data_IF_795978766356
#
_entry.id   IF_795978766356
#
_cell.length_a   1.000
_cell.length_b   1.000
_cell.length_c   1.000
_cell.angle_alpha   90.00
_cell.angle_beta   90.00
_cell.angle_gamma   90.00
#
_symmetry.space_group_name_H-M   'P 1'
#
loop_
_entity.id
_entity.type
_entity.pdbx_description
1 polymer ?
#
# COMPACT_ATOMS: atom_id res chain seq x y z
N UNK A 1 39.16 -2.00 7.83
CA UNK A 1 38.09 -1.11 7.38
C UNK A 1 38.61 0.78 7.13
N UNK A 2 38.20 0.93 6.40
CA UNK A 2 38.89 2.39 6.52
C UNK A 2 38.35 2.76 8.16
N UNK A 3 38.61 4.39 8.00
CA UNK A 3 37.90 4.82 9.46
C UNK A 3 36.08 5.39 8.88
N UNK A 4 35.41 5.09 9.90
CA UNK A 4 34.07 6.23 9.52
C UNK A 4 34.09 7.69 9.05
N UNK A 5 33.45 8.18 8.51
CA UNK A 5 33.14 9.19 8.45
C UNK A 5 32.17 10.11 9.39
N UNK A 6 31.23 9.32 9.86
CA UNK A 6 29.73 9.59 10.09
C UNK A 6 30.23 8.72 11.07
N UNK A 7 29.38 9.15 12.54
CA UNK A 7 28.95 8.29 13.43
C UNK A 7 27.77 8.59 14.18
N UNK A 8 27.09 7.89 14.40
CA UNK A 8 25.28 8.58 14.99
C UNK A 8 25.68 7.35 16.16
N UNK A 9 25.51 8.41 17.24
CA UNK A 9 25.80 7.95 18.39
C UNK A 9 23.91 7.78 19.71
N UNK A 10 23.63 7.10 20.01
CA UNK A 10 22.27 7.25 21.09
C UNK A 10 22.43 5.75 21.58
N UNK A 11 21.22 6.39 23.15
CA UNK A 11 21.06 5.70 24.38
C UNK A 11 20.34 4.46 24.12
N UNK A 12 19.69 4.84 23.08
CA UNK A 12 18.09 4.04 22.70
C UNK A 12 18.09 3.46 21.13
N UNK A 13 19.57 2.58 20.86
CA UNK A 13 19.41 2.23 19.26
C UNK A 13 18.38 1.09 19.13
N UNK A 14 17.64 0.67 18.14
CA UNK A 14 16.75 -0.04 17.90
C UNK A 14 17.30 -1.39 17.28
N UNK A 15 17.71 -2.24 17.22
CA UNK A 15 18.34 -3.39 16.79
C UNK A 15 17.18 -4.94 16.70
N UNK A 16 17.46 -5.35 15.89
CA UNK A 16 16.42 -6.60 15.43
C UNK A 16 15.69 -7.17 16.73
N UNK A 17 16.76 -7.54 17.81
CA UNK A 17 16.08 -8.04 19.08
C UNK A 17 16.58 -7.15 20.27
N UNK A 18 16.60 -6.09 20.47
CA UNK A 18 17.26 -5.18 21.45
C UNK A 18 17.09 -3.92 21.11
N UNK A 19 17.18 -2.70 22.29
CA UNK A 19 17.00 -1.03 22.34
C UNK A 19 18.78 -1.39 23.45
N UNK A 20 19.57 -0.98 22.67
CA UNK A 20 21.20 -1.13 23.32
C UNK A 20 21.65 0.13 23.52
N UNK A 21 22.56 0.99 24.17
CA UNK A 21 23.20 2.61 23.91
C UNK A 21 24.70 1.84 22.92
N UNK A 22 24.25 2.48 21.91
CA UNK A 22 25.64 2.07 20.79
C UNK A 22 25.86 3.07 19.71
N UNK A 23 26.81 3.39 19.29
CA UNK A 23 27.28 3.98 18.26
C UNK A 23 27.23 3.46 16.87
N UNK A 24 26.67 4.08 15.62
CA UNK A 24 26.24 3.42 14.34
C UNK A 24 27.55 4.34 13.24
N UNK A 25 28.41 3.65 13.08
CA UNK A 25 29.77 3.54 12.06
C UNK A 25 29.16 3.81 10.38
N UNK A 26 29.29 4.85 10.36
CA UNK A 26 29.06 5.74 8.62
C UNK A 26 30.08 5.14 7.79
N UNK A 27 30.22 4.78 6.47
CA UNK A 27 31.31 5.53 5.69
C UNK A 27 30.45 5.54 4.04
N UNK A 28 30.60 6.09 3.63
CA UNK A 28 30.47 6.73 2.14
C UNK A 28 28.53 5.52 2.16
N UNK A 29 27.99 6.11 2.74
CA UNK A 29 26.45 6.25 3.04
C UNK A 29 25.71 4.79 3.06
N UNK A 30 26.98 4.07 3.95
CA UNK A 30 26.80 2.37 4.05
C UNK A 30 27.14 2.15 6.04
N UNK A 31 26.27 1.62 6.47
CA UNK A 31 26.44 1.19 7.80
C UNK A 31 27.40 0.42 8.02
N UNK A 32 28.77 0.56 8.30
CA UNK A 32 29.83 -0.06 8.69
C UNK A 32 30.07 -1.69 9.70
N UNK A 33 29.83 -1.12 10.84
CA UNK A 33 29.77 -1.71 11.92
C UNK A 33 28.97 -0.41 12.85
N UNK A 34 28.26 -1.58 13.88
CA UNK A 34 27.63 -1.12 15.41
C UNK A 34 28.13 -1.56 16.67
N UNK A 35 29.06 -0.27 16.78
CA UNK A 35 29.82 -0.85 18.39
C UNK A 35 29.40 -0.29 19.30
N UNK A 36 30.13 -0.12 20.51
CA UNK A 36 30.00 -0.05 22.00
C UNK A 36 29.67 1.55 21.98
N UNK A 37 29.01 1.89 22.62
CA UNK A 37 28.34 3.56 22.95
C UNK A 37 29.33 4.41 23.06
N UNK A 38 30.91 4.29 23.68
CA UNK A 38 31.95 4.55 24.05
C UNK A 38 32.98 4.96 22.75
N UNK A 39 32.53 3.76 22.17
CA UNK A 39 33.73 3.55 20.55
C UNK A 39 33.03 4.87 19.89
N UNK A 40 34.16 5.86 19.75
CA UNK A 40 34.25 6.65 18.98
C UNK A 40 35.76 7.50 18.50
N UNK A 41 35.73 7.00 16.98
CA UNK A 41 37.13 7.39 16.05
C UNK A 41 37.50 9.16 16.37
N UNK A 42 38.21 9.04 16.65
CA UNK A 42 39.21 10.68 16.25
C UNK A 42 38.56 11.52 15.25
N UNK A 43 38.37 11.07 13.88
CA UNK A 43 38.50 12.01 12.73
C UNK A 43 37.20 11.52 12.19
N UNK A 44 36.19 11.74 13.00
CA UNK A 44 34.67 11.38 12.46
C UNK A 44 33.48 12.90 12.77
N UNK A 45 32.41 12.75 11.84
CA UNK A 45 31.45 13.58 11.72
C UNK A 45 30.63 13.09 13.35
N UNK A 46 29.99 13.71 14.52
CA UNK A 46 29.07 12.94 15.44
C UNK A 46 27.77 13.56 15.00
N UNK A 47 27.04 13.14 15.36
CA UNK A 47 25.63 12.94 15.64
C UNK A 47 25.26 12.00 16.61
N UNK A 48 25.10 13.08 18.09
CA UNK A 48 24.70 12.20 19.26
C UNK A 48 23.33 12.88 20.07
N UNK A 49 22.05 11.37 19.89
CA UNK A 49 21.06 11.93 20.50
C UNK A 49 21.08 12.11 21.87
N UNK A 50 19.81 12.57 22.32
CA UNK A 50 19.81 12.80 23.98
C UNK A 50 19.46 11.56 24.40
N UNK A 51 18.86 11.03 25.37
CA UNK A 51 18.58 10.58 26.52
C UNK A 51 17.70 9.79 26.42
N UNK A 52 16.53 10.76 25.81
CA UNK A 52 15.04 10.42 25.56
C UNK A 52 14.64 10.25 24.16
N UNK A 53 16.10 10.99 23.27
CA UNK A 53 15.19 10.08 21.39
C UNK A 53 15.56 8.37 21.46
N UNK A 54 15.19 7.67 20.40
CA UNK A 54 15.36 6.80 19.80
C UNK A 54 15.84 7.12 18.29
N UNK A 55 17.05 6.06 17.98
CA UNK A 55 17.65 6.09 16.95
C UNK A 55 17.23 4.47 16.44
N UNK A 56 16.60 4.70 14.91
CA UNK A 56 15.73 3.48 14.54
C UNK A 56 16.03 3.41 12.95
N UNK A 57 16.01 2.36 12.31
CA UNK A 57 16.17 2.37 10.87
C UNK A 57 15.38 3.67 10.48
N UNK A 58 15.50 3.61 9.09
CA UNK A 58 14.19 4.45 8.16
C UNK A 58 13.35 3.47 7.84
N UNK A 59 12.39 4.30 7.58
CA UNK A 59 10.78 3.67 7.51
C UNK A 59 11.08 3.41 6.27
N UNK A 60 10.27 2.20 5.49
CA UNK A 60 10.32 1.74 4.33
C UNK A 60 8.48 1.73 4.00
N UNK A 61 8.33 2.26 2.82
CA UNK A 61 7.37 1.97 2.42
C UNK A 61 6.61 1.79 1.22
N UNK A 62 6.20 0.35 0.63
CA UNK A 62 6.63 -0.08 -0.36
C UNK A 62 5.10 -0.23 -1.14
N UNK A 63 3.61 0.90 -0.13
CA UNK A 63 2.72 0.99 -1.25
C UNK A 63 2.60 2.83 -1.23
N UNK A 64 2.96 3.33 -1.90
CA UNK A 64 2.75 4.76 -2.26
C UNK A 64 2.18 5.49 -3.80
N UNK A 65 0.56 6.44 -3.77
CA UNK A 65 0.99 6.74 -4.85
C UNK A 65 1.10 7.94 -5.22
N UNK A 66 1.99 7.82 -6.37
CA UNK A 66 2.77 9.36 -6.82
C UNK A 66 1.97 9.54 -7.73
N UNK A 67 0.90 10.52 -8.04
CA UNK A 67 0.40 10.73 -9.16
C UNK A 67 1.31 11.04 -10.53
N UNK A 68 2.27 11.51 -10.55
CA UNK A 68 3.06 12.51 -11.56
C UNK A 68 3.74 11.39 -12.41
N UNK A 69 3.91 11.39 -14.22
CA UNK A 69 3.22 12.23 -14.42
C UNK A 69 1.75 12.44 -14.58
N UNK A 70 1.25 12.97 -15.63
CA UNK A 70 -0.54 13.56 -15.92
C UNK A 70 -1.46 13.65 -14.64
N UNK A 71 -0.92 13.72 -13.29
CA UNK A 71 -1.82 13.83 -12.41
C UNK A 71 -1.33 14.42 -10.99
N UNK A 72 -0.22 15.26 -11.22
CA UNK A 72 0.31 15.84 -10.52
C UNK A 72 0.04 17.33 -9.78
N UNK A 73 -1.30 17.08 -9.89
CA UNK A 73 -2.15 18.17 -8.94
C UNK A 73 -2.99 17.24 -7.88
N UNK A 74 -2.88 15.73 -7.82
CA UNK A 74 -2.99 15.09 -6.90
C UNK A 74 -2.07 14.63 -6.03
N UNK A 75 -0.74 14.42 -6.30
CA UNK A 75 0.28 14.30 -5.52
C UNK A 75 1.40 14.31 -6.40
N UNK A 76 2.45 14.84 -6.62
CA UNK A 76 3.53 15.39 -7.14
C UNK A 76 5.02 14.32 -6.52
N UNK A 77 5.88 13.67 -7.38
CA UNK A 77 7.25 13.39 -6.25
C UNK A 77 8.27 14.49 -5.28
N UNK A 78 7.58 15.91 -5.83
CA UNK A 78 8.49 16.50 -4.93
C UNK A 78 7.15 16.52 -3.11
N UNK A 79 6.22 16.82 -3.23
CA UNK A 79 5.59 16.55 -2.61
C UNK A 79 5.08 15.63 -1.65
N UNK A 80 5.23 14.42 -2.51
CA UNK A 80 5.24 12.99 -1.69
C UNK A 80 6.46 12.82 -1.07
N UNK A 81 7.39 12.60 -1.46
CA UNK A 81 8.92 12.32 -0.78
C UNK A 81 9.12 13.31 0.02
N UNK A 82 8.62 14.87 -0.14
CA UNK A 82 8.88 15.79 1.32
C UNK A 82 7.85 15.34 2.34
N UNK A 83 6.58 14.71 2.29
CA UNK A 83 6.04 13.99 3.04
C UNK A 83 6.34 12.68 3.76
N UNK A 84 7.39 11.95 2.86
CA UNK A 84 7.97 10.77 3.19
C UNK A 84 8.62 11.01 4.22
N UNK A 85 9.91 12.03 4.41
CA UNK A 85 11.33 12.79 4.90
C UNK A 85 10.56 13.14 6.35
N UNK A 86 9.33 13.87 6.31
CA UNK A 86 8.92 13.99 7.57
C UNK A 86 7.95 13.47 8.23
N UNK A 87 7.88 12.17 7.72
CA UNK A 87 7.30 11.17 8.85
C UNK A 87 8.23 10.18 9.01
N UNK A 88 9.84 10.25 8.34
CA UNK A 88 10.68 9.40 8.81
C UNK A 88 10.80 8.13 7.80
N UNK A 89 10.33 8.11 6.74
CA UNK A 89 10.16 7.13 5.71
C UNK A 89 11.55 7.63 4.80
N UNK A 90 12.31 6.75 4.50
CA UNK A 90 14.08 6.93 3.94
C UNK A 90 13.60 6.07 2.39
N UNK A 91 12.89 5.10 2.12
CA UNK A 91 12.88 4.46 0.87
C UNK A 91 11.06 4.40 0.60
N UNK A 92 10.67 4.56 -0.22
CA UNK A 92 9.46 4.45 -0.87
C UNK A 92 8.95 3.49 -2.40
N UNK A 93 8.12 2.56 -2.39
CA UNK A 93 7.83 2.29 -4.09
C UNK A 93 6.64 2.96 -4.25
N UNK A 94 6.66 3.53 -5.31
CA UNK A 94 5.81 4.20 -6.25
C UNK A 94 4.67 3.01 -7.15
N UNK A 95 3.56 3.23 -6.92
CA UNK A 95 2.46 2.19 -7.80
C UNK A 95 2.56 2.55 -9.07
N UNK A 96 2.11 1.73 -9.80
CA UNK A 96 2.02 1.87 -11.41
C UNK A 96 0.88 2.72 -12.55
N UNK A 97 -0.06 2.70 -10.97
CA UNK A 97 -1.08 3.29 -11.85
C UNK A 97 -1.65 5.06 -11.17
N UNK A 98 -2.61 5.75 -11.67
CA UNK A 98 -2.82 7.39 -11.01
C UNK A 98 -2.06 8.23 -12.59
N UNK A 99 -0.93 7.45 -12.41
CA UNK A 99 0.14 8.56 -13.52
C UNK A 99 -0.49 8.25 -14.75
N UNK A 100 -0.73 9.23 -15.88
CA UNK A 100 -0.46 9.44 -17.29
C UNK A 100 0.63 9.50 -17.80
N UNK A 101 1.54 8.60 -18.93
CA UNK A 101 1.16 6.96 -18.97
C UNK A 101 0.86 6.21 -17.40
N UNK A 102 0.65 5.27 -17.21
CA UNK A 102 0.62 4.13 -16.25
C UNK A 102 2.29 3.32 -15.99
N UNK A 103 2.77 2.70 -15.55
CA UNK A 103 4.19 1.74 -16.06
C UNK A 103 3.87 0.25 -16.00
N UNK A 104 2.95 0.53 -17.33
CA UNK A 104 2.72 -0.92 -17.69
C UNK A 104 3.51 -1.65 -18.87
N UNK A 105 4.76 -0.71 -19.29
CA UNK A 105 5.27 -0.44 -20.46
C UNK A 105 6.78 -0.01 -20.40
N UNK A 106 7.41 -0.16 -20.82
CA UNK A 106 9.02 0.60 -20.34
C UNK A 106 8.73 1.94 -20.82
N UNK A 107 8.22 2.43 -21.79
CA UNK A 107 8.12 3.61 -22.11
C UNK A 107 7.32 4.53 -20.70
N UNK A 108 5.79 4.18 -20.71
CA UNK A 108 5.46 4.42 -19.45
C UNK A 108 6.08 4.83 -18.26
N UNK A 109 7.56 4.02 -17.89
CA UNK A 109 8.34 3.62 -17.23
C UNK A 109 9.87 4.75 -17.23
N UNK A 110 9.70 4.84 -18.36
CA UNK A 110 10.85 5.75 -18.84
C UNK A 110 10.42 7.23 -18.21
N UNK A 111 9.14 7.20 -19.01
CA UNK A 111 8.22 8.71 -18.65
C UNK A 111 8.08 9.12 -17.10
N UNK A 112 7.67 8.13 -16.33
CA UNK A 112 7.56 8.21 -14.66
C UNK A 112 9.32 8.43 -14.31
N UNK A 113 10.06 8.26 -14.63
CA UNK A 113 11.99 8.30 -13.86
C UNK A 113 12.18 9.50 -14.63
N UNK A 114 11.64 10.54 -15.97
CA UNK A 114 12.15 11.42 -16.21
C UNK A 114 11.05 12.48 -15.38
N UNK A 115 9.87 12.12 -14.63
CA UNK A 115 9.36 12.93 -13.81
C UNK A 115 9.55 13.06 -12.32
N UNK A 116 10.40 12.12 -11.89
CA UNK A 116 11.11 11.86 -10.61
C UNK A 116 12.61 12.75 -10.51
N UNK A 117 13.14 12.86 -11.86
CA UNK A 117 14.20 13.25 -11.67
C UNK A 117 14.58 14.68 -10.67
N UNK A 118 15.49 14.54 -10.17
CA UNK A 118 15.80 16.04 -9.11
C UNK A 118 14.72 16.78 -8.53
N UNK A 119 13.75 15.71 -8.21
CA UNK A 119 12.32 16.13 -7.60
C UNK A 119 12.32 15.10 -6.02
N UNK A 120 13.22 14.47 -6.14
CA UNK A 120 12.87 13.30 -4.65
C UNK A 120 13.67 13.46 -3.74
N UNK A 121 13.61 13.74 -2.50
CA UNK A 121 14.22 13.92 -0.98
C UNK A 121 14.27 12.67 -0.33
N UNK A 122 13.58 11.45 -0.64
CA UNK A 122 13.77 9.83 0.08
C UNK A 122 14.36 9.22 -1.56
N UNK A 123 14.75 7.93 -1.23
CA UNK A 123 14.86 6.65 -2.20
C UNK A 123 13.38 6.27 -3.11
N UNK A 124 13.48 6.18 -3.65
CA UNK A 124 12.18 6.33 -4.78
C UNK A 124 12.31 4.74 -5.27
N UNK A 125 11.31 3.61 -5.14
CA UNK A 125 11.70 2.45 -6.53
C UNK A 125 10.18 2.43 -7.08
N UNK A 126 9.96 1.55 -7.62
CA UNK A 126 8.61 1.50 -9.16
C UNK A 126 7.97 0.20 -8.80
N UNK A 127 7.07 0.01 -9.02
CA UNK A 127 6.13 -0.89 -9.19
C UNK A 127 5.88 -0.65 -10.92
N UNK A 128 6.18 -2.14 -11.95
CA UNK A 128 4.88 -2.27 -12.86
C UNK A 128 3.80 -2.41 -13.04
N UNK A 129 3.09 -2.71 -14.08
CA UNK A 129 1.67 -2.87 -13.90
C UNK A 129 1.49 -4.56 -14.61
N UNK A 130 0.87 -5.15 -14.28
CA UNK A 130 0.10 -6.11 -14.89
C UNK A 130 -1.50 -5.54 -15.19
N UNK A 131 -1.78 -5.69 -16.93
CA UNK A 131 -2.83 -5.42 -17.16
C UNK A 131 -3.16 -6.28 -18.08
N UNK A 132 -4.45 -6.26 -18.31
CA UNK A 132 -4.88 -7.36 -19.92
C UNK A 132 -4.09 -6.79 -21.27
N UNK A 133 -3.55 -7.92 -22.06
CA UNK A 133 -2.76 -8.40 -22.83
C UNK A 133 -1.60 -7.00 -22.60
N UNK A 134 -0.41 -7.01 -21.34
CA UNK A 134 0.46 -6.87 -21.61
C UNK A 134 1.40 -7.73 -21.23
N UNK A 135 1.25 -8.84 -21.33
CA UNK A 135 2.32 -10.07 -21.19
C UNK A 135 3.67 -10.05 -21.82
N UNK A 136 3.60 -9.76 -23.46
CA UNK A 136 4.76 -9.57 -24.01
C UNK A 136 5.79 -8.19 -23.22
N UNK A 137 5.19 -7.48 -22.29
CA UNK A 137 6.11 -5.86 -21.89
C UNK A 137 6.66 -6.66 -20.51
N UNK A 138 6.20 -7.54 -19.66
CA UNK A 138 6.59 -7.56 -18.19
C UNK A 138 8.45 -8.31 -18.30
N UNK A 139 8.96 -8.78 -19.03
CA UNK A 139 10.33 -9.21 -19.19
C UNK A 139 11.09 -7.71 -18.95
N UNK A 140 11.12 -7.13 -20.49
CA UNK A 140 11.34 -6.21 -20.12
C UNK A 140 11.55 -5.20 -19.67
N UNK A 141 9.61 -4.59 -18.87
CA UNK A 141 9.92 -3.49 -18.17
C UNK A 141 10.73 -4.28 -16.49
N UNK A 142 10.66 -5.45 -16.19
CA UNK A 142 11.42 -5.73 -15.13
C UNK A 142 12.63 -5.99 -15.32
N UNK A 143 13.25 -6.29 -16.50
CA UNK A 143 14.74 -5.73 -16.87
C UNK A 143 14.95 -4.24 -16.75
N UNK A 144 14.06 -3.60 -17.08
CA UNK A 144 14.29 -1.96 -16.77
C UNK A 144 14.69 -1.60 -15.49
N UNK A 145 14.09 -2.60 -14.46
CA UNK A 145 14.21 -2.25 -12.98
C UNK A 145 12.72 -1.81 -12.07
N UNK A 146 11.66 -1.97 -12.63
CA UNK A 146 11.01 -2.37 -11.68
C UNK A 146 10.89 -3.55 -10.80
N UNK A 147 10.61 -3.17 -9.48
CA UNK A 147 10.68 -4.27 -8.55
C UNK A 147 9.89 -5.58 -8.39
N UNK A 148 8.63 -5.30 -9.13
CA UNK A 148 7.93 -5.97 -9.38
C UNK A 148 6.44 -5.67 -9.87
N UNK A 149 5.59 -6.40 -10.32
CA UNK A 149 4.61 -5.86 -10.83
C UNK A 149 2.73 -5.75 -9.53
N UNK A 150 1.96 -5.20 -10.01
CA UNK A 150 0.75 -4.74 -9.60
C UNK A 150 -0.31 -4.91 -10.24
N UNK A 151 -1.59 -5.83 -9.86
CA UNK A 151 -2.60 -5.91 -10.61
C UNK A 151 -3.86 -5.62 -9.48
N UNK A 152 -5.40 -5.87 -10.17
CA UNK A 152 -6.02 -5.63 -9.78
C UNK A 152 -7.47 -6.56 -9.76
N UNK A 153 -8.01 -7.18 -9.33
CA UNK A 153 -9.02 -8.29 -9.52
C UNK A 153 -10.37 -7.25 -9.70
N UNK A 154 -10.62 -5.95 -9.35
CA UNK A 154 -11.35 -5.22 -9.33
C UNK A 154 -11.35 -3.62 -10.16
N UNK A 155 -12.35 -3.16 -11.28
CA UNK A 155 -11.78 -1.87 -11.49
C UNK A 155 -10.75 -1.31 -10.62
N UNK A 156 -10.11 -0.51 -11.37
CA UNK A 156 -9.37 0.22 -10.62
C UNK A 156 -9.48 1.65 -10.07
N UNK A 157 -10.54 2.15 -10.75
CA UNK A 157 -11.14 3.22 -10.98
C UNK A 157 -10.81 4.33 -11.96
N UNK A 158 -9.67 3.88 -12.18
CA UNK A 158 -8.99 4.41 -13.42
C UNK A 158 -8.54 3.45 -14.98
N UNK A 159 -9.24 4.61 -15.75
CA UNK A 159 -9.53 3.74 -17.21
C UNK A 159 -8.44 2.99 -17.69
N UNK A 160 -6.96 3.95 -17.57
CA UNK A 160 -6.05 3.70 -18.07
C UNK A 160 -5.34 2.38 -17.34
N UNK A 161 -5.52 1.68 -16.23
CA UNK A 161 -4.98 0.65 -15.69
C UNK A 161 -6.23 -0.25 -15.26
N UNK A 162 -6.76 -1.26 -16.17
CA UNK A 162 -7.78 -2.07 -16.20
C UNK A 162 -7.50 -3.50 -15.55
N UNK A 163 -8.76 -3.79 -14.55
CA UNK A 163 -8.49 -4.62 -13.63
C UNK A 163 -8.45 -6.26 -14.57
N UNK A 164 -7.73 -7.20 -13.86
CA UNK A 164 -7.27 -8.39 -14.94
C UNK A 164 -8.30 -9.54 -14.07
N UNK A 165 -8.50 -10.60 -15.29
CA UNK A 165 -9.66 -11.66 -14.60
C UNK A 165 -8.80 -12.74 -14.17
N UNK A 166 -9.38 -14.11 -13.87
CA UNK A 166 -7.93 -15.25 -13.71
C UNK A 166 -7.60 -16.21 -15.01
N UNK A 167 -8.31 -15.50 -16.30
CA UNK A 167 -7.34 -15.95 -17.47
C UNK A 167 -6.64 -15.09 -17.96
N UNK A 168 -6.18 -13.84 -17.97
CA UNK A 168 -5.37 -12.84 -17.67
C UNK A 168 -3.98 -13.75 -16.86
N UNK A 169 -4.14 -13.22 -15.12
CA UNK A 169 -3.61 -14.00 -14.52
C UNK A 169 -2.63 -15.35 -15.10
N UNK A 170 -3.74 -16.21 -15.78
CA UNK A 170 -2.96 -17.55 -16.09
C UNK A 170 -2.02 -17.44 -17.33
N UNK A 171 -2.51 -16.46 -18.03
CA UNK A 171 -1.55 -16.17 -19.22
C UNK A 171 -0.25 -15.56 -18.43
N UNK A 172 -0.25 -14.75 -17.23
CA UNK A 172 1.16 -13.80 -17.39
C UNK A 172 1.86 -14.41 -16.02
N UNK A 173 0.88 -15.07 -15.14
CA UNK A 173 1.97 -15.85 -13.86
C UNK A 173 2.95 -16.94 -14.32
N UNK A 174 3.05 -17.20 -15.42
CA UNK A 174 4.27 -18.25 -15.85
C UNK A 174 5.27 -17.35 -16.13
N UNK A 175 5.27 -16.22 -16.93
CA UNK A 175 6.22 -15.51 -17.00
C UNK A 175 6.78 -14.60 -15.82
N UNK A 176 5.59 -14.54 -14.83
CA UNK A 176 6.44 -13.85 -13.86
C UNK A 176 7.38 -14.41 -12.97
N UNK A 177 6.92 -15.67 -12.67
CA UNK A 177 7.51 -17.19 -12.20
C UNK A 177 8.65 -17.33 -13.01
N UNK A 178 9.10 -17.27 -14.36
CA UNK A 178 10.18 -17.23 -14.78
C UNK A 178 11.02 -16.29 -14.88
N UNK A 179 10.77 -14.96 -14.47
CA UNK A 179 10.62 -14.04 -14.35
C UNK A 179 11.63 -13.95 -13.02
N UNK A 180 11.47 -14.68 -11.72
CA UNK A 180 11.43 -14.48 -10.30
C UNK A 180 10.63 -13.53 -9.38
N UNK A 181 10.21 -12.63 -10.28
CA UNK A 181 9.41 -11.29 -10.15
C UNK A 181 7.97 -11.93 -9.29
N UNK A 182 7.82 -10.79 -8.04
CA UNK A 182 6.91 -10.39 -7.50
C UNK A 182 5.39 -10.31 -7.80
N UNK A 183 4.52 -10.73 -7.66
CA UNK A 183 3.09 -10.08 -8.02
C UNK A 183 2.69 -9.60 -6.54
N UNK A 184 2.09 -8.00 -6.71
CA UNK A 184 1.22 -7.49 -5.41
C UNK A 184 0.12 -7.29 -6.14
N UNK A 185 -0.92 -7.20 -5.16
CA UNK A 185 -2.44 -7.85 -5.86
C UNK A 185 -3.74 -6.98 -4.87
N UNK A 186 -4.47 -6.62 -5.57
CA UNK A 186 -5.21 -5.48 -5.32
C UNK A 186 -6.59 -6.51 -4.93
N UNK A 187 -6.50 -7.41 -3.71
CA UNK A 187 -7.45 -8.54 -3.72
C UNK A 187 -9.17 -8.47 -3.40
N UNK A 188 -9.60 -7.75 -4.16
CA UNK A 188 -11.10 -7.44 -4.10
C UNK A 188 -12.07 -8.02 -5.37
N UNK A 189 -12.96 -8.60 -5.40
CA UNK A 189 -13.32 -9.62 -6.54
C UNK A 189 -14.84 -8.43 -6.38
N UNK A 190 -15.36 -8.75 -7.61
CA UNK A 190 -16.77 -8.12 -7.86
C UNK A 190 -17.83 -8.70 -7.14
N UNK A 191 -18.19 -8.14 -5.99
CA UNK A 191 -19.17 -8.91 -4.84
C UNK A 191 -20.91 -9.29 -5.31
N UNK A 192 -21.75 -10.02 -5.33
CA UNK A 192 -22.82 -10.13 -5.55
C UNK A 192 -23.62 -9.16 -5.88
N UNK A 193 -23.11 -7.94 -4.69
CA UNK A 193 -24.18 -7.10 -4.84
C UNK A 193 -23.81 -6.05 -5.81
N UNK A 194 -22.37 -5.88 -6.33
CA UNK A 194 -22.03 -5.25 -7.39
C UNK A 194 -22.40 -6.02 -9.01
N UNK A 195 -22.78 -7.34 -8.74
CA UNK A 195 -23.61 -7.88 -10.10
C UNK A 195 -25.07 -7.63 -9.56
N UNK A 196 -26.14 -6.80 -8.48
CA UNK A 196 -27.00 -6.45 -8.84
C UNK A 196 -27.63 -5.11 -8.83
N UNK A 197 -26.39 -4.39 -8.96
CA UNK A 197 -26.63 -2.75 -9.79
C UNK A 197 -27.22 -2.19 -8.71
N UNK A 198 -25.88 -1.63 -8.39
CA UNK A 198 -25.62 -0.47 -7.37
C UNK A 198 -24.61 0.41 -8.58
N UNK A 199 -25.32 1.34 -9.29
CA UNK A 199 -24.57 1.80 -10.24
C UNK A 199 -23.13 2.57 -10.04
N UNK A 200 -22.21 1.74 -10.73
CA UNK A 200 -20.97 2.36 -10.50
C UNK A 200 -20.96 3.48 -10.89
N UNK A 201 -20.68 4.83 -10.48
CA UNK A 201 -20.46 6.04 -10.69
C UNK A 201 -20.03 6.37 -11.63
N UNK A 202 -20.81 6.57 -12.51
CA UNK A 202 -20.03 7.29 -14.04
C UNK A 202 -18.40 7.45 -13.89
N UNK A 203 -17.54 7.24 -14.69
CA UNK A 203 -16.12 7.32 -14.51
C UNK A 203 -16.14 9.00 -14.89
N UNK A 204 -15.30 9.35 -13.44
CA UNK A 204 -14.35 10.47 -13.74
C UNK A 204 -13.90 10.68 -15.23
N UNK A 205 -14.54 10.11 -16.24
CA UNK A 205 -13.60 11.00 -17.95
C UNK A 205 -13.74 12.22 -17.80
N UNK A 206 -12.44 13.25 -17.86
CA UNK A 206 -12.59 14.03 -17.76
C UNK A 206 -12.43 14.53 -19.92
N UNK A 207 -13.98 14.67 -19.87
CA UNK A 207 -14.66 14.83 -21.45
C UNK A 207 -15.81 15.86 -21.48
N UNK A 208 -15.73 16.87 -21.30
CA UNK A 208 -16.86 18.09 -21.02
C UNK A 208 -17.93 17.97 -22.45
N UNK A 209 -17.66 16.81 -23.44
CA UNK A 209 -18.28 16.87 -24.60
C UNK A 209 -19.81 15.64 -24.29
N UNK A 210 -19.91 15.25 -23.39
CA UNK A 210 -21.33 14.48 -23.38
C UNK A 210 -22.69 14.68 -22.50
N UNK A 211 -23.04 15.60 -22.52
CA UNK A 211 -24.68 15.67 -22.67
C UNK A 211 -25.03 14.99 -23.66
N UNK A 212 -26.26 14.28 -22.98
CA UNK A 212 -27.41 13.37 -23.39
C UNK A 212 -27.26 12.41 -23.68
N UNK A 213 -27.01 10.78 -23.25
CA UNK A 213 -28.27 10.01 -23.60
C UNK A 213 -28.64 8.94 -22.32
N UNK A 214 -29.75 9.91 -21.98
CA UNK A 214 -30.79 9.17 -20.91
C UNK A 214 -31.16 7.68 -21.35
N UNK A 215 -30.50 6.50 -21.35
CA UNK A 215 -31.13 5.52 -21.67
C UNK A 215 -32.22 4.71 -20.17
N UNK A 216 -33.33 4.96 -20.32
CA UNK A 216 -34.02 4.45 -18.98
C UNK A 216 -34.45 3.19 -19.36
N UNK A 217 -34.02 2.40 -18.65
CA UNK A 217 -35.10 1.03 -18.49
C UNK A 217 -34.08 0.03 -18.42
N UNK A 218 -33.45 0.24 -16.78
CA UNK A 218 -33.61 -1.23 -15.66
C UNK A 218 -33.46 -1.02 -14.34
N UNK A 219 -35.05 -0.78 -13.98
CA UNK A 219 -34.71 -0.57 -12.40
C UNK A 219 -35.34 -1.95 -11.68
N UNK A 220 -34.11 -2.54 -10.99
CA UNK A 220 -34.24 -3.47 -10.23
C UNK A 220 -34.53 -3.19 -8.73
N UNK A 221 -35.68 -4.04 -8.56
CA UNK A 221 -36.76 -4.29 -7.31
C UNK A 221 -36.01 -4.64 -6.25
N UNK A 222 -35.64 -3.70 -5.38
CA UNK A 222 -35.39 -3.80 -4.16
C UNK A 222 -36.32 -3.01 -3.25
N UNK A 223 -37.25 -4.14 -2.34
CA UNK A 223 -38.16 -3.72 -1.65
C UNK A 223 -37.68 -2.91 -0.74
N UNK A 224 -38.13 -1.73 -0.68
CA UNK A 224 -38.10 -1.14 1.17
C UNK A 224 -36.89 -0.91 1.74
N UNK A 225 -35.84 -0.77 1.96
CA UNK A 225 -34.71 -0.05 2.68
C UNK A 225 -34.43 1.82 1.75
N UNK A 226 -34.45 2.32 2.05
CA UNK A 226 -33.99 3.61 1.30
C UNK A 226 -32.72 3.91 1.80
N UNK A 227 -31.73 3.39 1.10
CA UNK A 227 -30.45 2.92 1.48
C UNK A 227 -29.52 4.24 1.11
N UNK A 228 -29.22 4.96 2.14
CA UNK A 228 -28.42 6.24 1.84
C UNK A 228 -27.21 6.14 1.27
N UNK A 229 -26.55 6.68 0.40
CA UNK A 229 -24.89 7.02 -0.09
C UNK A 229 -24.15 7.85 0.63
N UNK A 230 -24.77 8.66 1.56
CA UNK A 230 -24.31 9.04 2.24
C UNK A 230 -24.32 8.31 3.71
N UNK A 231 -24.36 6.93 4.39
CA UNK A 231 -24.07 6.26 5.12
C UNK A 231 -22.72 5.61 4.69
N UNK A 232 -21.82 5.10 5.48
CA UNK A 232 -20.45 4.37 5.23
C UNK A 232 -21.56 3.02 5.81
N UNK A 233 -22.20 2.52 6.15
CA UNK A 233 -22.49 0.93 6.43
C UNK A 233 -22.92 0.96 5.06
N UNK A 234 -23.50 1.39 4.12
CA UNK A 234 -23.93 1.55 2.74
C UNK A 234 -22.85 1.41 1.95
N UNK A 235 -21.85 1.75 1.75
CA UNK A 235 -20.43 1.72 0.96
C UNK A 235 -19.72 0.31 1.82
N UNK A 236 -19.69 -0.23 3.08
CA UNK A 236 -19.15 -1.23 3.41
C UNK A 236 -20.03 -2.40 3.35
N UNK A 237 -21.45 -2.68 3.06
CA UNK A 237 -22.03 -3.31 2.35
C UNK A 237 -21.92 -3.71 1.29
N UNK A 238 -21.54 -2.73 0.38
CA UNK A 238 -21.21 -2.75 -1.16
C UNK A 238 -19.64 -3.05 -1.54
N UNK A 239 -19.38 -3.75 -0.21
CA UNK A 239 -17.51 -4.57 -0.76
C UNK A 239 -17.72 -4.90 0.59
N UNK A 240 -18.33 -6.45 0.71
CA UNK A 240 -18.76 -7.32 2.24
C UNK A 240 -17.09 -7.56 1.93
N UNK A 241 -16.64 -8.33 3.00
CA UNK A 241 -15.32 -9.47 3.27
C UNK A 241 -15.41 -10.20 2.39
N UNK A 242 -16.56 -11.03 2.23
CA UNK A 242 -16.25 -12.19 0.66
C UNK A 242 -16.05 -11.75 -0.43
N UNK A 243 -15.92 -10.63 -0.75
CA UNK A 243 -15.31 -10.17 -1.94
C UNK A 243 -13.37 -10.18 -1.71
N UNK A 244 -13.11 -9.81 -0.61
CA UNK A 244 -11.32 -9.97 -0.37
C UNK A 244 -11.35 -11.60 -0.29
N UNK A 245 -11.99 -12.08 0.52
CA UNK A 245 -11.25 -13.55 0.93
C UNK A 245 -11.86 -14.72 -0.20
N UNK A 246 -12.61 -14.18 -1.04
CA UNK A 246 -12.64 -15.16 -2.75
C UNK A 246 -11.50 -14.70 -3.63
N UNK A 247 -11.21 -12.98 -3.51
CA UNK A 247 -10.07 -12.87 -4.31
C UNK A 247 -8.66 -13.62 -3.89
N UNK A 248 -8.39 -13.64 -2.34
CA UNK A 248 -7.31 -13.85 -1.79
C UNK A 248 -7.05 -15.37 -1.90
N UNK A 249 -8.52 -16.15 -2.09
CA UNK A 249 -8.79 -17.57 -2.08
C UNK A 249 -8.18 -17.87 -3.59
N UNK A 250 -8.65 -17.02 -4.75
CA UNK A 250 -8.60 -17.22 -6.23
C UNK A 250 -6.37 -16.90 -6.23
N UNK A 251 -5.88 -16.04 -5.55
CA UNK A 251 -4.38 -15.47 -5.71
C UNK A 251 -3.91 -16.90 -4.91
N UNK A 252 -4.40 -17.76 -3.79
CA UNK A 252 -3.33 -18.45 -2.90
C UNK A 252 -3.51 -20.12 -4.22
N UNK A 253 -5.25 -20.35 -5.15
CA UNK A 253 -4.84 -21.42 -5.88
C UNK A 253 -4.01 -20.82 -6.92
N UNK A 254 -4.10 -19.81 -7.67
CA UNK A 254 -2.72 -19.55 -8.65
C UNK A 254 -1.78 -19.48 -8.39
N UNK A 255 -1.09 -18.74 -7.33
CA UNK A 255 -0.11 -18.74 -6.49
C UNK A 255 0.39 -20.11 -6.67
N UNK A 256 -0.31 -21.18 -5.99
CA UNK A 256 0.07 -22.88 -5.99
C UNK A 256 0.21 -23.22 -6.96
N UNK A 257 -0.75 -23.23 -8.37
CA UNK A 257 -0.51 -24.05 -9.47
C UNK A 257 0.85 -23.58 -10.34
N UNK A 258 0.61 -21.99 -10.34
CA UNK A 258 2.41 -21.61 -10.81
C UNK A 258 3.80 -21.34 -10.00
N UNK A 259 3.61 -21.43 -9.10
CA UNK A 259 4.60 -21.12 -7.99
C UNK A 259 5.22 -20.00 -8.05
N UNK A 260 4.56 -18.84 -8.44
CA UNK A 260 4.56 -17.58 -8.15
C UNK A 260 4.73 -16.75 -6.66
N UNK A 261 5.83 -16.26 -6.28
CA UNK A 261 5.74 -15.22 -5.79
C UNK A 261 4.56 -14.11 -5.56
N UNK A 262 3.73 -14.13 -4.30
CA UNK A 262 2.55 -12.96 -4.13
C UNK A 262 2.77 -12.92 -2.85
N UNK A 263 2.20 -11.07 -2.70
CA UNK A 263 1.42 -10.60 -1.68
C UNK A 263 0.24 -9.90 -1.93
N UNK A 264 -0.38 -9.93 -0.96
CA UNK A 264 -1.90 -9.21 -1.03
C UNK A 264 -1.55 -7.43 -0.41
N UNK A 265 -1.99 -6.80 -0.97
CA UNK A 265 -2.07 -5.73 -0.73
C UNK A 265 -3.16 -4.81 0.03
N UNK A 266 -2.87 -4.00 1.33
CA UNK A 266 -3.88 -3.45 2.07
C UNK A 266 -4.84 -3.87 2.35
N UNK A 267 -4.21 -5.49 3.02
CA UNK A 267 -5.31 -6.35 3.46
C UNK A 267 -6.47 -5.59 4.50
N UNK A 268 -7.53 -5.95 4.58
CA UNK A 268 -8.77 -5.37 5.36
C UNK A 268 -9.53 -6.26 6.53
N UNK A 269 -9.67 -7.02 4.97
CA UNK A 269 -10.57 -8.77 5.89
C UNK A 269 -10.21 -9.48 6.70
N UNK A 270 -10.21 -10.09 8.09
CA UNK A 270 -10.01 -10.69 9.32
C UNK A 270 -10.33 -11.86 8.99
N UNK A 271 -11.22 -12.28 7.49
CA UNK A 271 -12.10 -13.62 7.59
C UNK A 271 -11.10 -14.37 6.88
N UNK A 272 -9.97 -13.70 5.76
CA UNK A 272 -8.87 -14.26 4.91
C UNK A 272 -7.92 -14.59 5.81
N UNK A 273 -7.85 -14.64 6.69
CA UNK A 273 -6.56 -14.78 7.42
C UNK A 273 -6.05 -16.09 8.00
N UNK A 274 -6.98 -16.92 7.74
CA UNK A 274 -6.97 -18.49 8.33
C UNK A 274 -6.03 -19.11 6.45
N UNK A 275 -6.95 -18.81 5.67
CA UNK A 275 -6.24 -18.88 4.31
C UNK A 275 -4.69 -18.50 4.00
N UNK A 276 -4.75 -17.62 4.79
CA UNK A 276 -2.79 -17.14 4.40
C UNK A 276 -2.03 -17.94 5.26
N UNK A 277 -2.56 -18.42 6.52
CA UNK A 277 -1.67 -19.11 7.24
C UNK A 277 -1.77 -20.48 6.75
N UNK A 278 -2.66 -21.18 6.44
CA UNK A 278 -2.59 -22.54 5.84
C UNK A 278 -1.81 -22.44 4.38
N UNK A 279 -1.70 -21.26 3.54
CA UNK A 279 -1.19 -21.21 2.26
C UNK A 279 0.41 -21.30 2.69
N UNK A 280 0.88 -20.54 3.48
CA UNK A 280 2.72 -20.75 4.01
C UNK A 280 3.05 -21.70 4.89
N UNK A 281 2.32 -22.33 5.92
CA UNK A 281 2.39 -23.52 6.31
C UNK A 281 2.74 -24.38 5.16
N UNK A 282 1.89 -24.54 3.67
CA UNK A 282 1.72 -25.52 2.74
C UNK A 282 3.21 -25.32 1.99
N UNK A 283 4.08 -24.21 2.19
CA UNK A 283 5.46 -23.54 1.38
C UNK A 283 5.10 -22.76 0.55
N UNK A 284 4.00 -21.92 0.70
CA UNK A 284 3.90 -21.17 -0.65
C UNK A 284 4.50 -19.59 -0.07
N UNK A 285 5.19 -19.44 -1.14
CA UNK A 285 5.65 -17.62 -0.73
C UNK A 285 4.47 -16.33 -0.86
N UNK A 286 4.07 -16.42 0.10
CA UNK A 286 2.86 -15.23 -0.01
C UNK A 286 3.03 -14.46 1.26
N UNK A 287 2.79 -13.31 1.06
CA UNK A 287 3.03 -12.63 2.42
C UNK A 287 1.59 -11.59 2.04
N UNK A 288 1.32 -10.51 3.39
CA UNK A 288 0.56 -9.61 3.10
C UNK A 288 0.89 -8.15 3.72
N UNK A 289 0.29 -7.36 3.43
CA UNK A 289 0.61 -5.95 4.43
C UNK A 289 -1.00 -5.80 4.75
N UNK A 290 -0.65 -4.72 5.85
CA UNK A 290 -1.80 -3.89 6.22
C UNK A 290 -1.86 -2.05 6.52
N UNK A 291 -2.50 -1.77 6.81
CA UNK A 291 -2.48 -0.20 6.86
C UNK A 291 -2.98 0.52 7.96
N UNK A 292 -2.51 1.74 8.36
CA UNK A 292 -2.66 2.73 9.65
C UNK A 292 -4.08 2.77 9.78
N UNK A 293 -4.97 3.42 8.61
CA UNK A 293 -6.18 3.24 8.31
C UNK A 293 -6.93 1.74 8.64
N UNK A 294 -6.40 0.77 8.87
CA UNK A 294 -7.49 -0.46 9.10
C UNK A 294 -6.99 -0.54 10.32
N UNK A 295 -5.91 0.26 11.27
CA UNK A 295 -5.30 -0.54 12.56
C UNK A 295 -5.82 0.43 13.33
N UNK A 296 -6.47 1.56 13.50
CA UNK A 296 -6.88 2.67 13.90
C UNK A 296 -8.25 3.34 13.96
N UNK A 297 -8.70 3.34 12.91
CA UNK A 297 -9.80 3.80 12.86
C UNK A 297 -11.01 2.51 12.59
N UNK A 298 -12.21 2.34 13.21
CA UNK A 298 -13.70 1.69 13.16
C UNK A 298 -15.02 2.03 12.06
N UNK A 299 -15.21 0.76 11.37
CA UNK A 299 -16.74 1.58 10.57
C UNK A 299 -17.48 1.90 11.39
N UNK A 300 -17.84 1.73 12.76
CA UNK A 300 -19.04 2.39 13.76
C UNK A 300 -18.68 3.82 14.19
N UNK A 301 -17.32 4.05 13.87
CA UNK A 301 -17.03 6.01 14.13
C UNK A 301 -16.83 6.61 13.13
N UNK A 302 -17.43 6.15 11.95
CA UNK A 302 -17.22 6.92 10.56
C UNK A 302 -18.45 7.82 10.79
N UNK A 303 -18.63 8.88 10.23
CA UNK A 303 -19.72 9.86 10.20
C UNK A 303 -20.53 9.66 8.81
N UNK A 304 -21.81 9.51 8.99
CA UNK A 304 -22.70 9.74 7.88
C UNK A 304 -21.94 10.92 6.82
N UNK A 305 -21.94 10.95 5.58
CA UNK A 305 -20.60 11.77 4.61
C UNK A 305 -19.55 12.04 4.87
N UNK A 306 -18.96 11.50 5.95
CA UNK A 306 -17.35 11.46 5.87
C UNK A 306 -16.52 10.87 4.70
N UNK A 307 -16.95 11.48 3.60
CA UNK A 307 -16.50 10.73 2.28
C UNK A 307 -14.69 10.50 2.76
N UNK A 308 -13.88 11.59 3.31
CA UNK A 308 -12.28 11.40 3.77
C UNK A 308 -12.10 9.75 4.34
N UNK A 309 -12.87 9.24 4.99
CA UNK A 309 -12.68 8.12 5.47
C UNK A 309 -12.79 7.11 4.48
N UNK A 310 -13.21 7.05 3.27
CA UNK A 310 -13.41 5.91 2.06
C UNK A 310 -12.09 5.81 1.54
N UNK A 311 -11.97 4.46 1.57
CA UNK A 311 -10.33 3.78 0.80
C UNK A 311 -11.08 2.24 0.39
N UNK A 312 -10.66 1.52 -0.93
CA UNK A 312 -10.76 0.47 -1.40
C UNK A 312 -9.64 -0.72 -0.87
N UNK A 313 -9.66 -1.53 -0.07
CA UNK A 313 -11.07 -1.83 0.51
C UNK A 313 -11.00 -1.13 1.60
N UNK A 314 -12.72 -1.21 2.04
CA UNK A 314 -13.04 -0.40 3.30
C UNK A 314 -12.33 -0.90 4.32
N UNK A 315 -12.57 0.46 5.22
CA UNK A 315 -12.47 0.28 7.00
C UNK A 315 -13.46 -0.55 7.40
N UNK A 316 -13.29 -1.42 8.61
CA UNK A 316 -13.67 -2.66 8.74
C UNK A 316 -14.08 -2.31 10.70
N UNK A 317 -15.36 -3.67 10.94
CA UNK A 317 -15.86 -3.18 12.34
C UNK A 317 -14.62 -3.20 13.38
N UNK A 318 -14.58 -2.98 14.71
CA UNK A 318 -13.89 -2.74 15.99
C UNK A 318 -13.30 -4.38 15.93
N UNK A 319 -14.10 -5.59 15.74
CA UNK A 319 -13.59 -6.38 16.09
C UNK A 319 -12.68 -7.31 14.97
N UNK A 320 -12.24 -6.17 13.99
CA UNK A 320 -11.99 -7.18 12.77
C UNK A 320 -10.44 -6.38 12.85
N UNK A 321 -10.58 -5.12 13.12
CA UNK A 321 -9.31 -4.25 13.84
C UNK A 321 -8.39 -4.60 14.87
N UNK A 322 -9.12 -5.64 15.71
CA UNK A 322 -8.55 -6.32 16.57
C UNK A 322 -7.65 -7.38 16.17
N UNK A 323 -8.23 -8.49 15.08
CA UNK A 323 -7.61 -9.38 14.39
C UNK A 323 -6.87 -9.00 13.77
N UNK A 324 -6.32 -8.09 12.62
CA UNK A 324 -5.69 -7.30 12.52
C UNK A 324 -4.59 -7.25 13.07
N UNK A 325 -4.31 -6.41 14.18
CA UNK A 325 -3.44 -6.52 15.48
C UNK A 325 -2.48 -8.09 15.75
N UNK A 326 -4.09 -8.80 16.28
CA UNK A 326 -3.51 -10.27 16.61
C UNK A 326 -2.38 -10.97 14.88
N UNK A 327 -3.03 -10.43 14.12
CA UNK A 327 -2.05 -11.28 12.84
C UNK A 327 -1.09 -10.64 12.79
N UNK A 328 -0.22 -9.01 13.11
CA UNK A 328 0.84 -8.19 12.45
C UNK A 328 1.28 -9.34 14.31
N UNK A 329 0.87 -9.21 15.13
CA UNK A 329 1.94 -9.92 16.37
C UNK A 329 1.85 -11.35 16.07
N UNK A 330 1.39 -12.51 15.60
CA UNK A 330 1.67 -13.49 14.90
C UNK A 330 2.28 -13.64 13.86
N UNK A 331 2.77 -13.00 13.17
CA UNK A 331 3.26 -12.49 11.96
C UNK A 331 2.73 -13.20 10.46
N UNK A 332 1.24 -13.33 11.15
CA UNK A 332 0.24 -14.07 9.49
C UNK A 332 0.41 -12.37 8.47
N UNK A 333 0.10 -11.45 9.14
CA UNK A 333 0.33 -10.29 8.19
C UNK A 333 1.86 -9.86 8.65
N UNK A 334 2.67 -9.05 7.77
CA UNK A 334 3.99 -8.99 7.41
C UNK A 334 4.41 -7.71 7.90
N UNK A 335 3.54 -6.80 7.55
CA UNK A 335 4.29 -5.35 7.40
C UNK A 335 2.73 -4.10 7.26
N UNK A 336 3.30 -2.96 7.57
CA UNK A 336 1.85 -1.92 7.64
C UNK A 336 2.84 -0.90 6.64
N UNK A 337 2.17 -0.69 5.60
CA UNK A 337 2.30 0.42 4.65
C UNK A 337 1.29 1.41 4.31
N UNK A 338 1.34 2.72 4.21
CA UNK A 338 0.71 3.67 4.03
C UNK A 338 -0.37 3.70 3.22
N UNK A 339 -0.22 2.87 2.43
CA UNK A 339 -1.50 3.05 1.01
C UNK A 339 -1.89 4.26 1.19
N UNK A 340 -0.50 5.18 0.93
CA UNK A 340 -1.16 6.80 0.77
C UNK A 340 -1.45 7.10 -0.77
N UNK A 341 -2.65 7.19 -1.25
CA UNK A 341 -3.34 7.46 -2.04
C UNK A 341 -4.48 9.11 -2.04
N UNK A 342 -3.77 10.13 -2.32
CA UNK A 342 -4.09 11.49 -1.92
C UNK A 342 -4.77 11.72 -3.50
N UNK A 343 -6.05 12.25 -3.30
CA UNK A 343 -6.73 13.24 -4.67
C UNK A 343 -7.46 14.47 -4.58
N UNK A 344 -7.34 15.17 -4.93
CA UNK A 344 -8.30 16.57 -4.93
C UNK A 344 -9.44 16.59 -3.92
N UNK A 345 -9.60 17.62 -3.45
CA UNK A 345 -10.69 17.86 -2.28
C UNK A 345 -12.32 17.46 -3.20
N UNK A 346 -12.23 17.69 -4.00
CA UNK A 346 -13.79 18.03 -4.60
C UNK A 346 -13.63 16.37 -5.09
N UNK A 347 -13.38 15.41 -5.30
CA UNK A 347 -13.16 14.50 -5.62
C UNK A 347 -13.78 13.25 -4.52
N UNK A 348 -13.36 14.06 -3.27
CA UNK A 348 -14.01 13.44 -1.97
C UNK A 348 -15.38 13.75 -2.03
N UNK A 349 -15.93 14.54 -2.87
CA UNK A 349 -17.36 14.86 -2.93
C UNK A 349 -18.07 15.16 -1.00
N UNK A 350 -17.05 16.00 -0.09
CA UNK A 350 -17.71 16.16 1.13
C UNK A 350 -18.77 16.94 1.01
N UNK A 351 -19.29 18.11 -0.15
CA UNK A 351 -20.71 18.47 0.10
C UNK A 351 -21.86 17.62 0.26
N UNK A 352 -21.89 16.50 -0.53
CA UNK A 352 -22.78 15.24 -0.80
C UNK A 352 -22.65 14.30 -0.10
N UNK A 353 -21.76 14.33 0.75
CA UNK A 353 -21.00 12.97 1.36
C UNK A 353 -21.49 12.08 0.69
N UNK A 354 -21.37 11.36 -0.37
CA UNK A 354 -21.89 10.33 -1.17
C UNK A 354 -20.32 9.22 -1.27
N UNK A 355 -20.50 8.53 -0.11
CA UNK A 355 -19.31 7.53 -0.29
C UNK A 355 -19.42 6.39 -0.86
N UNK A 356 -20.50 6.32 -2.43
CA UNK A 356 -20.36 5.73 -3.31
C UNK A 356 -20.18 6.13 -4.87
N UNK A 357 -20.02 7.46 -5.23
CA UNK A 357 -19.16 8.37 -5.65
C UNK A 357 -17.76 8.93 -5.89
N UNK A 358 -17.75 8.79 -4.45
CA UNK A 358 -16.40 9.72 -3.46
C UNK A 358 -14.84 9.07 -4.26
N UNK A 359 -14.25 9.53 -3.97
CA UNK A 359 -12.70 9.23 -4.73
C UNK A 359 -12.35 8.12 -3.61
N UNK A 360 -11.92 6.93 -3.63
CA UNK A 360 -11.32 6.43 -2.74
C UNK A 360 -9.73 6.52 -2.72
N UNK A 361 -9.43 6.58 -1.11
CA UNK A 361 -7.93 6.76 -0.64
C UNK A 361 -8.01 7.59 0.35
N UNK A 362 -6.96 7.22 1.04
CA UNK A 362 -6.46 8.22 2.38
C UNK A 362 -5.18 8.62 2.47
N UNK A 363 -4.59 9.76 2.67
CA UNK A 363 -3.48 10.58 2.54
C UNK A 363 -2.71 10.45 3.76
N UNK A 364 -1.51 9.68 4.13
CA UNK A 364 -1.15 8.61 5.48
C UNK A 364 0.22 8.46 5.51
N UNK A 365 1.03 8.81 4.70
CA UNK A 365 2.31 8.72 4.33
C UNK A 365 3.24 9.39 5.15
N UNK A 366 2.66 10.80 5.59
CA UNK A 366 3.53 11.49 6.50
C UNK A 366 3.00 11.18 7.98
N UNK A 367 2.12 10.80 8.43
CA UNK A 367 1.46 10.49 9.87
C UNK A 367 1.61 8.77 9.77
N UNK A 368 1.69 8.06 8.89
CA UNK A 368 2.12 6.69 9.54
C UNK A 368 2.84 6.17 10.85
N UNK A 369 4.13 6.79 10.71
CA UNK A 369 4.44 6.23 11.90
C UNK A 369 4.10 7.18 13.23
N UNK A 370 3.53 8.21 13.64
CA UNK A 370 2.95 8.00 14.55
C UNK A 370 1.56 8.04 14.82
N UNK A 371 0.86 7.51 14.12
CA UNK A 371 -0.42 7.36 13.94
C UNK A 371 -0.43 5.40 14.75
N UNK A 372 0.57 4.82 13.95
CA UNK A 372 0.75 2.92 14.35
C UNK A 372 1.45 3.25 15.64
N UNK A 373 2.64 3.65 16.07
CA UNK A 373 3.02 3.75 17.67
C UNK A 373 1.88 4.15 18.36
N UNK A 374 0.78 5.13 18.40
CA UNK A 374 0.31 5.39 19.49
C UNK A 374 -0.36 4.07 19.96
N UNK A 375 -1.13 3.77 18.46
CA UNK A 375 -1.66 2.28 18.99
C UNK A 375 -1.10 1.38 19.42
N UNK A 376 -0.20 1.57 19.14
CA UNK A 376 0.80 -0.03 19.03
C UNK A 376 1.27 0.00 20.49
N UNK A 377 1.72 1.05 21.20
CA UNK A 377 2.32 1.52 22.49
C UNK A 377 0.95 1.48 23.49
N UNK A 378 0.03 1.83 23.07
CA UNK A 378 -1.32 1.66 23.85
C UNK A 378 -1.57 0.06 23.96
N UNK A 379 -1.49 -0.71 22.67
CA UNK A 379 -1.65 -1.91 23.01
C UNK A 379 -0.34 -2.94 23.87
N UNK A 380 0.80 -2.19 24.35
CA UNK A 380 2.16 -2.79 24.78
C UNK A 380 2.91 -3.42 23.97
N UNK A 381 3.13 -2.79 22.41
CA UNK A 381 3.57 -3.53 21.68
C UNK A 381 5.30 -2.50 21.63
N UNK A 382 6.38 -3.04 21.52
CA UNK A 382 7.77 -2.76 21.12
C UNK A 382 7.99 -2.18 20.06
N UNK A 383 9.00 -1.29 20.12
CA UNK A 383 10.19 0.00 18.92
C UNK A 383 10.27 -1.49 18.11
N UNK A 384 11.16 -2.75 18.43
CA UNK A 384 11.39 -3.84 17.81
C UNK A 384 10.38 -4.53 17.06
N UNK A 385 9.12 -4.41 17.13
CA UNK A 385 7.69 -5.05 16.75
C UNK A 385 7.47 -3.88 15.50
N UNK A 386 7.33 -2.51 16.00
CA UNK A 386 7.56 -1.78 15.28
C UNK A 386 8.67 -1.27 13.88
N UNK A 387 9.57 -1.22 14.18
CA UNK A 387 10.70 -1.86 13.05
C UNK A 387 10.59 -2.91 12.59
N UNK A 388 10.11 -3.68 13.20
CA UNK A 388 9.54 -5.14 12.20
C UNK A 388 8.75 -5.13 11.34
N UNK A 389 7.71 -4.25 11.33
CA UNK A 389 6.36 -4.02 10.21
C UNK A 389 6.51 -2.60 9.57
N UNK A 390 7.55 -1.88 9.93
CA UNK A 390 7.77 -0.52 9.22
C UNK A 390 8.73 -0.33 8.91
N UNK A 391 9.99 -1.22 8.59
CA UNK A 391 11.09 -1.01 8.16
C UNK A 391 11.46 -2.24 7.67
N UNK A 392 12.03 -3.49 8.41
CA UNK A 392 12.69 -4.43 7.40
C UNK A 392 11.91 -5.69 7.15
N UNK A 393 10.47 -5.89 7.43
CA UNK A 393 10.06 -6.45 6.38
C UNK A 393 9.31 -6.13 5.42
N UNK A 394 9.28 -4.78 5.21
CA UNK A 394 8.74 -3.79 3.67
C UNK A 394 9.83 -3.50 3.35
N UNK A 395 11.37 -3.56 3.36
CA UNK A 395 12.46 -3.59 2.96
C UNK A 395 12.87 -4.82 2.28
N UNK A 396 12.37 -6.33 3.13
CA UNK A 396 12.96 -7.58 2.56
C UNK A 396 11.87 -7.73 1.38
N UNK A 397 10.80 -7.29 1.32
CA UNK A 397 9.78 -7.58 0.29
C UNK A 397 10.09 -7.37 -1.29
N UNK A 398 10.92 -6.08 -1.53
CA UNK A 398 11.54 -5.75 -2.68
C UNK A 398 13.55 -5.84 -2.40
#
# INVERSE_FOLDING_TARGET
>A
MPAPKLVIRGKRVVLPASIIPASIHISDGVITSIEAYETLPSDCELIETDEESVVMPGLVDTHVHINEPGRTEWEGFLTATRAAAAGGVTTLVDMPLNSIPPTTTVAGFKAKLAAARDQCYVDVGFWGGVVPGNKAELASLFAAGVVGFKCFLIPSGVDEFPNVTEDDLRETLPELTKLGALLIVHAELPGPISRTGIPACPSHAADSSLKERTDRNVRPTLSNMSVSSTQYATFLASRPRAAEDEAVALVIKLAREFGTRVHIVHHSSADALPMLREARAAGLEITAETCPHYLTIVAEEIPDGATEFKCCPPIRERENREQLWRALESGTIDMIVSDHSPCPPDLKLQESGDFLCAWGGISSLQLRLPVVWTEADDRGYSLEDLTRWLCSAPADLV
#
